data_IF_729517009226
#
_entry.id   IF_729517009226
#
_cell.length_a   1.000
_cell.length_b   1.000
_cell.length_c   1.000
_cell.angle_alpha   90.00
_cell.angle_beta   90.00
_cell.angle_gamma   90.00
#
_symmetry.space_group_name_H-M   'P 1'
#
loop_
_entity.id
_entity.type
_entity.pdbx_description
1 polymer ?
#
# COMPACT_ATOMS: atom_id res chain seq x y z
N UNK A 1 28.16 36.98 -3.75
CA UNK A 1 28.25 35.92 -2.76
C UNK A 1 27.33 35.71 -1.71
N UNK A 2 26.68 34.30 -2.52
CA UNK A 2 26.24 33.94 -1.42
C UNK A 2 24.89 33.73 -0.86
N UNK A 3 23.83 33.57 -1.94
CA UNK A 3 22.46 33.56 -1.77
C UNK A 3 21.88 32.10 -1.34
N UNK A 4 21.12 31.94 0.26
CA UNK A 4 20.98 31.00 0.77
C UNK A 4 19.71 30.91 -0.08
N UNK A 5 19.45 29.27 -0.74
CA UNK A 5 17.93 28.76 -1.10
C UNK A 5 18.29 27.23 0.00
N UNK A 6 16.99 28.10 0.72
CA UNK A 6 16.06 27.58 1.69
C UNK A 6 15.48 26.29 0.96
N UNK A 7 16.00 24.96 0.90
CA UNK A 7 14.83 23.69 -0.45
C UNK A 7 13.89 23.91 0.98
N UNK A 8 12.69 23.87 0.90
CA UNK A 8 11.25 23.10 1.28
C UNK A 8 11.28 21.61 0.80
N UNK A 9 11.62 20.97 1.63
CA UNK A 9 11.57 19.31 1.05
C UNK A 9 10.36 19.03 1.59
N UNK A 10 8.90 19.03 0.64
CA UNK A 10 7.80 18.39 0.87
C UNK A 10 7.69 17.30 1.54
N UNK A 11 7.51 16.87 3.01
CA UNK A 11 6.57 15.89 3.30
C UNK A 11 6.11 14.81 2.86
N UNK A 12 5.81 14.24 1.74
CA UNK A 12 4.79 13.17 1.47
C UNK A 12 4.43 12.22 2.73
N UNK A 13 3.59 12.40 3.30
CA UNK A 13 3.45 12.19 4.66
C UNK A 13 2.15 10.70 3.86
N UNK A 14 2.19 9.56 3.70
CA UNK A 14 1.92 8.10 3.54
C UNK A 14 0.51 8.18 4.00
N UNK A 15 -0.45 8.95 3.76
CA UNK A 15 -1.75 9.05 4.11
C UNK A 15 -2.31 7.31 3.71
N UNK A 16 -2.16 6.58 4.69
CA UNK A 16 -2.94 5.08 4.33
C UNK A 16 -4.18 5.44 3.92
N UNK A 17 -5.10 5.56 2.80
CA UNK A 17 -6.60 6.19 2.76
C UNK A 17 -7.33 4.56 2.51
N UNK A 18 -7.94 4.00 3.78
CA UNK A 18 -8.49 3.15 3.56
C UNK A 18 -9.92 3.75 4.17
N UNK A 19 -10.71 3.81 3.12
CA UNK A 19 -12.17 3.79 3.34
C UNK A 19 -13.00 2.70 2.34
N UNK A 20 -13.57 1.94 2.45
CA UNK A 20 -14.42 1.08 1.48
C UNK A 20 -15.50 2.38 0.79
N UNK A 21 -15.21 2.42 -0.03
CA UNK A 21 -16.64 2.99 -0.26
C UNK A 21 -17.27 2.18 -0.75
N UNK A 22 -18.87 1.76 0.39
CA UNK A 22 -19.87 0.85 0.06
C UNK A 22 -20.93 2.27 -0.36
N UNK A 23 -20.94 1.94 -1.31
CA UNK A 23 -22.29 2.57 -2.16
C UNK A 23 -23.32 1.69 -2.14
N UNK A 24 -24.17 2.00 -2.03
CA UNK A 24 -25.61 0.87 -1.93
C UNK A 24 -26.69 0.72 -3.16
N UNK A 25 -27.05 -0.10 -3.10
CA UNK A 25 -28.27 -0.42 -4.04
C UNK A 25 -28.53 -0.29 -5.54
N UNK A 26 -28.16 -1.06 -6.20
CA UNK A 26 -29.58 -2.12 -6.92
C UNK A 26 -28.33 -3.19 -6.70
N UNK A 27 -28.86 -4.09 -5.89
CA UNK A 27 -28.57 -5.42 -5.09
C UNK A 27 -28.50 -6.40 -6.67
N UNK A 28 -27.60 -6.31 -7.43
CA UNK A 28 -27.27 -7.44 -8.49
C UNK A 28 -27.43 -8.69 -8.29
N UNK A 29 -28.94 -9.40 -8.27
CA UNK A 29 -28.59 -11.11 -7.52
C UNK A 29 -27.99 -11.31 -7.47
N UNK A 30 -27.61 -12.59 -6.55
CA UNK A 30 -26.89 -14.05 -7.46
C UNK A 30 -27.38 -14.44 -8.63
N UNK A 31 -26.68 -14.72 -9.50
CA UNK A 31 -27.08 -15.88 -10.53
C UNK A 31 -27.89 -17.26 -10.34
N UNK A 32 -27.25 -17.33 -9.25
CA UNK A 32 -28.76 -18.85 -8.34
C UNK A 32 -29.68 -18.23 -8.07
N UNK A 33 -29.91 -16.99 -8.15
CA UNK A 33 -31.38 -16.69 -7.81
C UNK A 33 -32.20 -15.71 -9.05
N UNK A 34 -31.54 -16.08 -9.91
CA UNK A 34 -31.97 -14.85 -11.34
C UNK A 34 -31.69 -16.34 -12.45
N UNK A 35 -32.47 -17.19 -12.37
CA UNK A 35 -32.77 -18.55 -13.00
C UNK A 35 -33.09 -17.85 -14.75
N UNK A 36 -34.45 -17.38 -14.44
CA UNK A 36 -35.01 -17.09 -15.69
C UNK A 36 -34.83 -15.18 -15.67
N UNK A 37 -34.18 -14.07 -16.44
CA UNK A 37 -34.47 -12.98 -16.41
C UNK A 37 -34.18 -12.41 -18.07
N UNK A 38 -35.19 -11.54 -18.46
CA UNK A 38 -34.97 -10.62 -19.65
C UNK A 38 -33.41 -10.31 -19.76
N UNK A 39 -33.14 -9.59 -18.93
CA UNK A 39 -31.83 -8.88 -18.48
C UNK A 39 -30.09 -9.81 -19.45
N UNK A 40 -30.81 -11.06 -19.56
CA UNK A 40 -29.80 -11.74 -20.00
C UNK A 40 -29.79 -11.63 -21.59
N UNK A 41 -28.54 -11.77 -22.35
CA UNK A 41 -28.34 -11.30 -23.33
C UNK A 41 -28.43 -12.85 -24.22
N UNK A 42 -29.26 -13.12 -25.04
CA UNK A 42 -29.65 -14.44 -25.83
C UNK A 42 -28.05 -14.91 -26.00
N UNK A 43 -28.07 -16.19 -25.53
CA UNK A 43 -26.77 -17.10 -25.83
C UNK A 43 -26.88 -18.78 -25.61
N UNK A 44 -26.62 -19.37 -26.27
CA UNK A 44 -26.78 -20.47 -26.33
C UNK A 44 -26.22 -21.35 -25.09
N UNK A 45 -24.84 -20.74 -24.54
CA UNK A 45 -24.22 -21.37 -23.51
C UNK A 45 -22.81 -22.15 -24.34
N UNK A 46 -21.69 -21.83 -23.31
CA UNK A 46 -20.37 -22.41 -23.80
C UNK A 46 -19.62 -22.82 -22.65
N UNK A 47 -19.23 -24.17 -23.10
CA UNK A 47 -17.95 -24.89 -22.16
C UNK A 47 -17.18 -24.02 -21.31
N UNK A 48 -17.05 -22.73 -21.73
CA UNK A 48 -16.19 -21.53 -20.94
C UNK A 48 -16.81 -20.92 -19.91
N UNK A 49 -18.15 -21.02 -19.60
CA UNK A 49 -18.47 -20.55 -18.69
C UNK A 49 -18.40 -20.30 -16.85
N UNK A 50 -19.30 -20.09 -16.45
CA UNK A 50 -19.10 -20.13 -14.67
C UNK A 50 -18.86 -21.94 -13.90
N UNK A 51 -17.77 -21.69 -13.30
CA UNK A 51 -17.71 -23.62 -13.01
C UNK A 51 -17.45 -23.19 -11.63
N UNK A 52 -17.77 -24.66 -10.85
CA UNK A 52 -17.95 -24.79 -9.18
C UNK A 52 -16.35 -24.06 -8.51
N UNK A 53 -15.80 -24.39 -8.80
CA UNK A 53 -14.62 -23.65 -8.20
C UNK A 53 -14.24 -22.07 -8.10
N UNK A 54 -15.53 -21.81 -8.84
CA UNK A 54 -15.66 -19.66 -8.72
C UNK A 54 -16.02 -19.71 -7.51
N UNK A 55 -16.31 -20.74 -6.11
CA UNK A 55 -16.66 -20.53 -5.34
C UNK A 55 -15.69 -19.07 -4.73
N UNK A 56 -15.16 -18.44 -4.75
CA UNK A 56 -13.90 -17.25 -4.27
C UNK A 56 -14.31 -15.89 -4.41
N UNK A 57 -14.64 -15.61 -5.66
CA UNK A 57 -15.12 -14.46 -6.36
C UNK A 57 -15.84 -14.58 -7.72
N UNK A 58 -17.50 -13.88 -8.01
CA UNK A 58 -17.47 -13.83 -8.53
C UNK A 58 -17.71 -12.60 -9.72
N UNK A 59 -17.97 -11.83 -10.68
CA UNK A 59 -17.85 -10.52 -11.39
C UNK A 59 -19.18 -10.78 -12.28
N UNK A 60 -19.78 -9.38 -11.98
CA UNK A 60 -21.00 -8.99 -12.93
C UNK A 60 -20.37 -7.88 -13.45
N UNK A 61 -21.32 -7.90 -15.10
CA UNK A 61 -21.02 -6.72 -15.69
C UNK A 61 -22.29 -6.04 -16.28
N UNK A 62 -23.14 -4.87 -16.13
CA UNK A 62 -24.10 -4.69 -16.20
C UNK A 62 -24.04 -3.24 -17.20
N UNK A 63 -24.78 -3.47 -18.36
CA UNK A 63 -24.97 -2.02 -19.74
C UNK A 63 -25.69 -1.97 -20.29
N UNK A 64 -26.54 -0.96 -20.78
CA UNK A 64 -27.59 -0.60 -21.67
C UNK A 64 -27.26 -0.36 -23.03
N UNK A 65 -27.67 -0.77 -23.48
CA UNK A 65 -28.06 -0.80 -25.26
C UNK A 65 -28.63 -0.09 -25.81
N UNK A 66 -29.00 0.72 -26.65
CA UNK A 66 -29.87 1.16 -27.50
C UNK A 66 -30.55 0.13 -28.58
N UNK A 67 -29.84 -0.74 -28.37
CA UNK A 67 -30.81 -1.87 -29.60
C UNK A 67 -30.20 -3.05 -29.27
N UNK A 68 -30.23 -4.31 -30.06
CA UNK A 68 -30.22 -5.51 -30.29
C UNK A 68 -29.47 -5.36 -31.51
N UNK A 69 -27.72 -5.84 -30.80
CA UNK A 69 -26.45 -6.21 -31.09
C UNK A 69 -26.10 -7.10 -30.97
N UNK A 70 -24.88 -8.05 -32.27
CA UNK A 70 -24.71 -9.31 -31.94
C UNK A 70 -23.14 -8.40 -31.19
N UNK A 71 -22.21 -9.73 -30.58
CA UNK A 71 -21.49 -9.26 -30.17
C UNK A 71 -20.25 -10.96 -29.45
N UNK A 72 -19.18 -10.49 -29.37
CA UNK A 72 -18.13 -12.00 -29.08
C UNK A 72 -18.58 -11.76 -27.53
N UNK A 73 -18.36 -13.54 -27.23
CA UNK A 73 -18.40 -13.09 -25.42
C UNK A 73 -17.17 -13.65 -25.79
N UNK A 74 -16.26 -13.43 -24.32
CA UNK A 74 -15.20 -13.46 -23.66
C UNK A 74 -14.55 -15.01 -23.56
N UNK A 75 -16.11 -15.59 -23.57
CA UNK A 75 -15.57 -17.19 -22.95
C UNK A 75 -15.54 -17.83 -24.20
N UNK A 76 -15.27 -17.05 -25.61
CA UNK A 76 -15.83 -17.72 -26.61
C UNK A 76 -17.88 -17.93 -27.25
N UNK A 77 -17.96 -17.87 -28.62
CA UNK A 77 -19.21 -17.77 -28.90
C UNK A 77 -19.68 -16.49 -29.31
N UNK A 78 -20.95 -16.07 -30.25
CA UNK A 78 -21.61 -15.00 -30.14
C UNK A 78 -22.63 -15.26 -29.60
N UNK A 79 -22.95 -13.96 -28.61
CA UNK A 79 -24.46 -13.54 -27.93
C UNK A 79 -24.97 -12.20 -28.99
N UNK A 80 -26.39 -12.25 -28.58
CA UNK A 80 -27.14 -11.09 -28.97
C UNK A 80 -27.66 -10.09 -27.74
N UNK A 81 -26.88 -9.20 -27.19
CA UNK A 81 -27.64 -8.04 -26.48
C UNK A 81 -28.90 -7.81 -26.49
N UNK A 82 -29.96 -7.81 -25.94
CA UNK A 82 -30.53 -7.19 -25.68
C UNK A 82 -31.00 -5.54 -26.01
N UNK A 83 -32.47 -4.86 -26.34
CA UNK A 83 -32.58 -3.94 -26.09
C UNK A 83 -32.82 -3.23 -24.85
N UNK A 84 -31.96 -2.37 -24.07
CA UNK A 84 -32.30 -1.90 -22.72
C UNK A 84 -30.78 -2.44 -22.01
N UNK A 85 -31.14 -2.88 -20.58
CA UNK A 85 -30.50 -3.32 -19.56
C UNK A 85 -30.03 -4.63 -20.13
N UNK A 86 -28.94 -4.40 -20.02
CA UNK A 86 -28.29 -6.25 -19.86
C UNK A 86 -27.08 -6.29 -18.77
N UNK A 87 -26.81 -7.67 -18.31
CA UNK A 87 -26.25 -8.37 -17.39
C UNK A 87 -25.37 -9.37 -17.95
N UNK A 88 -24.42 -9.97 -17.48
CA UNK A 88 -24.08 -11.50 -17.65
C UNK A 88 -22.83 -11.32 -16.26
N UNK A 89 -22.55 -12.45 -16.17
CA UNK A 89 -21.71 -13.45 -15.09
C UNK A 89 -20.36 -13.83 -15.57
N UNK A 90 -19.48 -13.68 -14.86
CA UNK A 90 -18.18 -13.85 -15.35
C UNK A 90 -17.67 -14.35 -14.22
N UNK A 91 -16.32 -15.39 -14.44
CA UNK A 91 -15.24 -16.05 -13.48
C UNK A 91 -14.30 -14.91 -12.71
N UNK A 92 -13.59 -14.69 -13.96
CA UNK A 92 -12.59 -13.25 -13.99
C UNK A 92 -13.17 -11.78 -14.02
N UNK A 93 -12.37 -10.92 -13.50
CA UNK A 93 -12.40 -9.53 -13.50
C UNK A 93 -12.15 -9.51 -15.37
N UNK A 94 -10.78 -9.92 -15.78
CA UNK A 94 -10.24 -9.70 -17.18
C UNK A 94 -11.36 -9.77 -18.24
N UNK A 95 -12.24 -10.65 -17.99
CA UNK A 95 -12.92 -10.61 -19.02
C UNK A 95 -14.17 -9.95 -19.23
N UNK A 96 -14.50 -9.30 -18.40
CA UNK A 96 -15.27 -8.49 -17.80
C UNK A 96 -14.74 -7.00 -18.48
N UNK A 97 -13.48 -6.65 -18.41
CA UNK A 97 -13.10 -5.78 -18.86
C UNK A 97 -12.52 -5.63 -20.39
N UNK A 98 -12.12 -6.95 -20.90
CA UNK A 98 -12.45 -7.32 -22.29
C UNK A 98 -13.61 -7.24 -23.23
N UNK A 99 -14.95 -7.75 -22.54
CA UNK A 99 -16.10 -7.38 -22.97
C UNK A 99 -16.27 -5.94 -22.96
N UNK A 100 -16.26 -5.10 -21.65
CA UNK A 100 -15.98 -3.73 -21.65
C UNK A 100 -15.47 -3.14 -22.88
N UNK A 101 -14.34 -3.39 -22.86
CA UNK A 101 -13.36 -2.75 -24.55
C UNK A 101 -14.09 -2.94 -25.70
N UNK A 102 -14.97 -4.37 -25.79
CA UNK A 102 -15.82 -4.87 -27.07
C UNK A 102 -16.71 -3.29 -26.95
N UNK A 103 -17.68 -3.22 -25.80
CA UNK A 103 -18.67 -2.63 -25.68
C UNK A 103 -18.29 -0.97 -26.37
N UNK A 104 -17.32 -0.50 -25.82
CA UNK A 104 -16.85 1.14 -25.81
C UNK A 104 -16.52 1.01 -27.61
N UNK A 105 -16.28 0.07 -28.75
CA UNK A 105 -16.41 -0.26 -29.80
C UNK A 105 -17.36 0.14 -30.33
N UNK A 106 -18.22 -0.63 -29.21
CA UNK A 106 -20.18 0.08 -29.98
C UNK A 106 -20.45 1.26 -29.63
N UNK A 107 -19.46 2.06 -29.11
CA UNK A 107 -20.09 3.11 -28.34
C UNK A 107 -20.82 3.39 -27.10
N UNK A 108 -20.79 2.29 -26.55
CA UNK A 108 -21.32 1.75 -25.18
C UNK A 108 -20.42 1.95 -24.36
N UNK A 109 -20.56 3.08 -23.73
CA UNK A 109 -19.60 3.93 -22.64
C UNK A 109 -20.13 3.51 -21.00
N UNK A 110 -21.34 3.16 -20.69
CA UNK A 110 -22.26 3.05 -19.54
C UNK A 110 -21.94 1.83 -18.53
N UNK A 111 -20.84 0.72 -19.04
CA UNK A 111 -20.82 -0.72 -18.44
C UNK A 111 -19.99 -0.06 -17.00
N UNK A 112 -20.76 -0.94 -16.06
CA UNK A 112 -20.90 -1.36 -14.56
C UNK A 112 -19.98 -2.24 -14.77
N UNK A 113 -19.01 -2.56 -13.54
CA UNK A 113 -18.02 -3.94 -13.42
C UNK A 113 -18.57 -4.31 -11.55
N UNK A 114 -18.73 -5.06 -11.20
CA UNK A 114 -19.12 -5.31 -9.64
C UNK A 114 -18.40 -6.92 -9.86
N UNK A 115 -18.39 -7.06 -8.01
CA UNK A 115 -17.39 -8.44 -7.70
C UNK A 115 -18.36 -8.81 -6.64
N UNK A 116 -18.93 -10.07 -6.64
CA UNK A 116 -19.63 -10.78 -5.71
C UNK A 116 -19.05 -11.55 -5.06
N UNK A 117 -19.26 -11.12 -3.41
CA UNK A 117 -18.18 -12.14 -2.92
C UNK A 117 -18.92 -13.45 -2.34
N UNK A 118 -18.36 -14.68 -1.63
CA UNK A 118 -19.37 -15.54 -0.92
C UNK A 118 -20.53 -15.01 -0.08
N UNK A 119 -20.63 -14.00 0.37
CA UNK A 119 -21.28 -13.69 1.50
C UNK A 119 -21.94 -12.84 0.97
N UNK A 120 -22.52 -12.73 -0.30
CA UNK A 120 -23.35 -11.90 -0.90
C UNK A 120 -23.27 -10.14 -0.80
N UNK A 121 -22.14 -10.05 -0.55
CA UNK A 121 -21.66 -8.23 -0.41
C UNK A 121 -21.28 -8.26 -2.21
N UNK A 122 -22.01 -7.56 -2.83
CA UNK A 122 -21.46 -6.88 -4.01
C UNK A 122 -20.50 -5.37 -3.90
N UNK A 123 -19.57 -5.64 -4.27
CA UNK A 123 -18.74 -4.30 -4.18
C UNK A 123 -18.53 -3.83 -5.75
N UNK A 124 -18.94 -2.73 -5.84
CA UNK A 124 -18.68 -2.00 -7.48
C UNK A 124 -17.30 -1.69 -7.26
N UNK A 125 -16.33 -2.27 -8.84
CA UNK A 125 -15.64 -1.84 -9.08
C UNK A 125 -15.35 -1.19 -10.33
N UNK A 126 -15.65 -0.87 -11.34
CA UNK A 126 -15.56 -0.32 -12.78
C UNK A 126 -16.65 0.34 -12.90
N UNK A 127 -16.30 1.80 -13.67
CA UNK A 127 -15.72 2.76 -13.25
C UNK A 127 -15.81 3.47 -12.03
N UNK A 128 -14.98 3.23 -10.50
CA UNK A 128 -14.90 3.06 -9.22
C UNK A 128 -15.45 4.73 -8.80
N UNK A 129 -15.02 5.50 -9.38
CA UNK A 129 -15.30 7.08 -9.36
C UNK A 129 -16.27 7.69 -10.89
N UNK A 130 -16.92 6.79 -11.25
CA UNK A 130 -17.77 6.87 -12.34
C UNK A 130 -17.22 7.43 -13.91
N UNK A 131 -15.72 8.19 -13.55
CA UNK A 131 -15.18 8.44 -14.72
C UNK A 131 -14.31 7.09 -15.27
N UNK A 132 -13.97 6.78 -16.17
CA UNK A 132 -13.23 5.90 -16.66
C UNK A 132 -11.92 6.24 -16.26
N UNK A 133 -10.87 5.40 -15.66
CA UNK A 133 -9.18 5.25 -15.53
C UNK A 133 -8.22 6.34 -16.38
N UNK A 134 -8.77 6.03 -17.53
CA UNK A 134 -8.21 6.75 -18.82
C UNK A 134 -7.86 8.28 -18.90
N UNK A 135 -8.92 8.84 -18.05
CA UNK A 135 -9.55 10.19 -18.25
C UNK A 135 -8.79 10.63 -16.37
N UNK A 136 -8.08 11.65 -16.40
CA UNK A 136 -7.39 11.96 -15.34
C UNK A 136 -8.41 12.79 -14.44
N UNK A 137 -8.90 12.42 -13.02
CA UNK A 137 -9.80 12.99 -11.33
C UNK A 137 -8.94 13.54 -10.73
N UNK A 138 -9.25 14.77 -10.24
CA UNK A 138 -8.68 15.51 -9.24
C UNK A 138 -8.86 15.00 -7.95
N UNK A 139 -9.61 14.20 -7.62
CA UNK A 139 -9.68 13.72 -6.39
C UNK A 139 -8.85 12.19 -5.97
N UNK A 140 -8.32 11.93 -7.45
CA UNK A 140 -7.37 10.52 -7.09
C UNK A 140 -6.02 10.43 -7.10
N UNK A 141 -5.83 9.80 -5.76
CA UNK A 141 -4.50 10.28 -4.78
C UNK A 141 -3.58 8.73 -6.03
N UNK A 142 -2.15 9.09 -5.79
CA UNK A 142 -1.50 8.12 -6.27
C UNK A 142 -0.94 7.38 -5.57
N UNK A 143 -1.23 5.66 -5.73
CA UNK A 143 -0.66 4.93 -5.17
C UNK A 143 0.65 4.55 -5.57
N UNK A 144 1.43 4.05 -5.33
CA UNK A 144 2.43 3.37 -5.65
C UNK A 144 3.39 4.12 -6.73
N UNK A 145 3.11 5.49 -6.61
CA UNK A 145 4.11 6.48 -7.59
C UNK A 145 5.46 6.33 -6.61
N UNK A 146 6.80 6.60 -7.25
CA UNK A 146 7.57 6.70 -6.83
C UNK A 146 8.13 8.04 -7.77
N UNK A 147 8.88 8.58 -6.86
CA UNK A 147 9.36 10.30 -7.04
C UNK A 147 10.78 10.26 -7.68
N UNK A 148 11.28 9.15 -7.93
CA UNK A 148 12.53 9.28 -8.45
C UNK A 148 12.49 8.11 -10.24
N UNK A 149 13.72 8.52 -11.09
CA UNK A 149 13.57 7.33 -12.17
C UNK A 149 13.95 6.08 -12.02
N UNK A 150 13.61 5.02 -12.94
CA UNK A 150 13.58 3.96 -13.23
C UNK A 150 15.21 3.74 -12.98
N UNK A 151 16.35 4.62 -13.36
CA UNK A 151 17.86 4.59 -13.41
C UNK A 151 18.48 4.54 -11.95
N UNK A 152 17.39 5.14 -10.77
CA UNK A 152 17.75 5.75 -9.60
C UNK A 152 17.40 4.21 -8.85
N UNK A 153 17.30 3.30 -9.06
CA UNK A 153 16.62 1.77 -8.36
C UNK A 153 18.17 1.70 -7.73
N UNK A 154 18.35 0.96 -6.62
CA UNK A 154 19.37 1.27 -5.58
C UNK A 154 19.82 -0.75 -6.14
N UNK A 155 21.40 -1.28 -6.08
CA UNK A 155 21.89 -2.09 -6.86
C UNK A 155 21.22 -3.18 -5.77
N UNK A 156 21.32 -4.48 -6.20
CA UNK A 156 20.79 -5.28 -5.88
C UNK A 156 22.08 -6.14 -4.55
N UNK A 157 22.74 -5.95 -4.40
CA UNK A 157 24.00 -5.80 -3.73
C UNK A 157 23.80 -5.03 -2.00
N UNK A 158 23.18 -3.61 -1.96
CA UNK A 158 23.09 -2.96 -1.03
C UNK A 158 21.23 -3.50 -0.59
N UNK A 159 21.17 -4.31 -1.28
CA UNK A 159 19.17 -4.87 -0.60
C UNK A 159 19.49 -6.09 -0.58
N UNK A 160 20.84 -6.84 -0.02
CA UNK A 160 20.68 -8.09 0.52
C UNK A 160 20.65 -8.07 1.89
N UNK A 161 19.96 -8.95 2.32
CA UNK A 161 19.44 -9.49 3.95
C UNK A 161 18.68 -8.60 4.40
N UNK A 162 17.85 -7.86 3.21
CA UNK A 162 16.86 -6.45 3.57
C UNK A 162 15.41 -7.70 3.46
N UNK A 163 14.04 -7.04 3.65
CA UNK A 163 12.84 -7.11 2.94
C UNK A 163 12.75 -7.37 1.92
N UNK A 164 14.03 -6.87 0.73
CA UNK A 164 13.54 -6.23 -0.45
C UNK A 164 14.62 -6.56 -0.90
N UNK A 165 15.33 -7.66 -0.98
CA UNK A 165 16.20 -9.00 -1.29
C UNK A 165 15.54 -9.06 -2.51
N UNK A 166 16.24 -9.18 -3.75
CA UNK A 166 15.40 -9.93 -4.88
C UNK A 166 14.12 -8.61 -5.51
N UNK A 167 14.11 -7.54 -4.65
CA UNK A 167 12.96 -6.58 -5.37
C UNK A 167 13.18 -5.03 -5.02
N UNK A 168 14.26 -4.76 -5.95
CA UNK A 168 14.79 -3.29 -6.00
C UNK A 168 13.89 -2.62 -5.92
N UNK A 169 12.85 -2.50 -6.91
CA UNK A 169 11.90 -2.18 -7.55
C UNK A 169 10.66 -1.56 -6.18
N UNK A 170 10.93 -2.58 -5.42
CA UNK A 170 9.87 -2.18 -3.94
C UNK A 170 10.66 -1.04 -3.10
N UNK A 171 12.08 -1.56 -3.38
CA UNK A 171 12.84 -0.41 -2.18
C UNK A 171 13.00 0.58 -2.57
N UNK A 172 12.47 1.35 -1.28
CA UNK A 172 12.47 3.09 -1.40
C UNK A 172 13.99 3.73 -1.10
N UNK A 173 14.50 5.09 -1.81
CA UNK A 173 15.82 5.38 -1.47
C UNK A 173 15.88 5.28 0.54
N UNK A 174 14.57 6.02 0.72
CA UNK A 174 14.98 5.85 2.66
C UNK A 174 15.35 4.43 3.30
N UNK A 175 14.60 3.54 2.35
CA UNK A 175 14.74 2.34 2.94
C UNK A 175 16.18 1.91 2.93
N UNK A 176 17.30 1.93 1.60
CA UNK A 176 18.31 2.16 1.65
C UNK A 176 19.07 2.64 2.26
N UNK A 177 18.59 3.59 2.78
CA UNK A 177 19.61 4.52 3.92
C UNK A 177 19.65 3.92 5.18
N UNK A 178 18.57 3.58 5.63
CA UNK A 178 18.60 2.40 7.04
C UNK A 178 19.36 1.28 6.68
N UNK A 179 19.44 0.83 5.65
CA UNK A 179 20.21 -0.55 5.52
C UNK A 179 21.92 -0.14 5.22
N UNK A 180 21.79 0.81 4.62
CA UNK A 180 23.20 1.46 4.28
C UNK A 180 23.86 1.81 5.79
N UNK A 181 22.81 2.53 6.66
CA UNK A 181 23.65 2.98 7.95
C UNK A 181 23.84 1.79 8.81
N UNK A 182 22.94 0.54 8.82
CA UNK A 182 23.48 -0.73 8.96
C UNK A 182 24.60 -1.28 8.94
N UNK A 183 24.57 -1.46 7.60
CA UNK A 183 25.88 -1.87 7.04
C UNK A 183 27.59 -1.30 7.37
N UNK A 184 27.09 0.19 7.10
CA UNK A 184 28.07 0.81 7.60
C UNK A 184 28.42 1.07 8.90
N UNK A 185 27.55 0.50 9.99
CA UNK A 185 28.03 0.52 11.43
C UNK A 185 28.83 -0.82 11.49
N UNK A 186 28.36 -1.77 10.46
CA UNK A 186 29.19 -3.00 10.80
C UNK A 186 30.54 -2.92 10.31
N UNK A 187 30.72 -1.96 9.33
CA UNK A 187 32.38 -1.87 8.80
C UNK A 187 32.87 -1.06 9.98
N UNK A 188 34.18 -1.75 9.97
CA UNK A 188 35.08 -0.91 11.08
C UNK A 188 35.13 0.39 10.34
N UNK A 189 34.57 1.43 10.76
CA UNK A 189 35.06 2.88 9.74
C UNK A 189 35.33 3.70 11.58
N UNK A 190 37.05 4.41 11.18
CA UNK A 190 36.81 5.08 12.23
C UNK A 190 35.83 6.10 12.78
N UNK A 191 35.66 5.85 14.08
CA UNK A 191 34.82 6.74 14.64
C UNK A 191 35.12 8.39 14.13
N UNK A 192 34.26 9.02 13.32
CA UNK A 192 34.36 10.28 12.91
C UNK A 192 34.47 11.28 14.55
N UNK A 193 34.22 10.87 15.36
CA UNK A 193 34.08 11.48 16.89
C UNK A 193 35.00 10.38 17.35
N UNK A 194 36.20 10.48 18.34
CA UNK A 194 36.61 9.81 18.96
C UNK A 194 35.38 9.52 20.58
N UNK A 195 35.20 8.27 20.69
CA UNK A 195 34.46 7.61 22.11
C UNK A 195 35.24 8.83 23.62
N UNK A 196 34.68 9.23 24.21
CA UNK A 196 35.14 10.27 25.36
C UNK A 196 35.95 8.86 25.58
N UNK A 197 37.62 8.65 25.82
CA UNK A 197 38.20 8.23 26.12
C UNK A 197 38.36 8.15 27.78
N UNK A 198 37.94 7.12 28.53
CA UNK A 198 37.99 7.33 30.51
C UNK A 198 39.02 8.19 30.27
N UNK A 199 39.32 9.21 31.52
CA UNK A 199 40.39 10.04 31.67
C UNK A 199 41.24 8.89 32.87
N UNK A 200 42.19 8.82 32.16
CA UNK A 200 42.67 7.20 32.95
C UNK A 200 43.97 8.02 34.50
N UNK A 201 43.57 9.14 34.27
CA UNK A 201 43.99 9.96 35.37
C UNK A 201 43.30 10.13 36.48
N UNK A 202 42.06 9.69 36.13
CA UNK A 202 40.62 9.73 37.27
C UNK A 202 40.16 8.11 37.54
N UNK A 203 41.71 7.04 37.47
CA UNK A 203 41.28 5.84 38.02
C UNK A 203 41.61 5.92 39.45
N UNK A 204 40.44 5.70 40.10
CA UNK A 204 40.34 5.64 41.42
C UNK A 204 41.18 4.24 41.87
N UNK A 205 42.90 4.27 42.70
CA UNK A 205 43.66 3.72 42.86
C UNK A 205 42.59 2.07 43.39
N UNK A 206 43.06 1.14 43.15
CA UNK A 206 42.49 -0.45 43.29
C UNK A 206 42.20 -0.46 45.06
N UNK A 207 43.21 0.20 45.95
CA UNK A 207 43.29 0.50 47.13
C UNK A 207 41.99 0.99 47.82
N UNK A 208 41.55 2.23 47.08
CA UNK A 208 40.40 2.94 47.67
C UNK A 208 38.90 2.56 46.90
N UNK A 209 39.27 1.10 46.08
CA UNK A 209 37.79 0.36 45.10
C UNK A 209 37.62 -0.26 46.20
N UNK A 210 38.40 -1.27 47.10
CA UNK A 210 38.45 -2.49 47.78
C UNK A 210 38.48 -1.82 49.58
N UNK A 211 38.20 -0.83 49.96
CA UNK A 211 37.63 -0.04 51.17
C UNK A 211 36.54 -0.28 51.93
N UNK A 212 35.30 -0.21 50.68
CA UNK A 212 33.98 0.21 50.63
C UNK A 212 33.37 -1.33 50.39
N UNK A 213 32.57 -1.64 51.43
CA UNK A 213 31.63 -2.98 51.22
C UNK A 213 30.77 -2.76 49.80
N UNK A 214 30.01 -3.50 49.26
CA UNK A 214 29.42 -3.36 48.57
C UNK A 214 27.88 -2.58 48.56
N UNK A 215 27.30 -2.39 49.99
CA UNK A 215 26.47 -1.52 50.21
C UNK A 215 26.82 -0.43 50.50
N UNK A 216 28.03 -0.06 50.75
CA UNK A 216 28.35 1.64 51.10
C UNK A 216 28.32 2.21 49.68
N UNK A 217 28.82 1.55 48.96
CA UNK A 217 29.48 2.05 47.60
C UNK A 217 27.87 2.36 46.79
N UNK A 218 26.95 1.37 46.92
CA UNK A 218 26.02 1.84 46.66
C UNK A 218 25.11 3.05 46.94
N UNK A 219 25.26 2.84 48.21
CA UNK A 219 24.35 4.14 49.19
C UNK A 219 25.11 5.82 49.01
N UNK A 220 26.61 5.41 48.64
CA UNK A 220 27.60 6.71 47.99
C UNK A 220 26.83 7.13 46.35
N UNK A 221 27.18 5.80 45.71
CA UNK A 221 26.41 6.13 44.29
C UNK A 221 24.55 7.00 43.86
N UNK A 222 23.74 6.31 45.04
CA UNK A 222 22.25 6.96 44.93
C UNK A 222 22.71 8.23 45.33
N UNK A 223 22.98 8.43 46.62
CA UNK A 223 23.65 9.61 47.16
C UNK A 223 24.18 10.77 46.42
N UNK A 224 25.66 10.20 45.24
CA UNK A 224 26.05 11.14 44.12
C UNK A 224 24.81 11.48 43.09
N UNK A 225 23.63 10.33 43.05
CA UNK A 225 23.15 10.73 41.50
C UNK A 225 21.73 11.31 42.55
N UNK A 226 21.54 11.57 43.38
CA UNK A 226 20.54 12.66 43.60
C UNK A 226 20.87 14.21 43.79
N UNK A 227 21.85 14.65 44.34
CA UNK A 227 22.71 15.54 44.28
C UNK A 227 22.86 16.41 42.66
N UNK A 228 22.88 14.96 41.36
CA UNK A 228 23.07 15.25 40.17
C UNK A 228 21.73 15.92 39.60
N UNK A 229 21.01 14.95 40.39
CA UNK A 229 19.28 15.11 40.14
C UNK A 229 19.01 16.87 40.28
N UNK A 230 19.49 17.28 41.98
CA UNK A 230 18.81 18.08 42.14
C UNK A 230 19.74 19.17 42.07
N UNK A 231 21.29 19.35 40.97
CA UNK A 231 21.59 20.14 40.73
C UNK A 231 20.96 20.48 38.77
N UNK A 232 20.24 19.28 38.29
CA UNK A 232 19.62 19.84 37.11
C UNK A 232 18.23 20.17 37.51
N UNK A 233 17.29 20.21 38.57
CA UNK A 233 16.34 20.93 38.75
C UNK A 233 16.79 21.97 39.13
N UNK A 234 17.36 22.37 40.05
CA UNK A 234 18.23 23.90 39.83
C UNK A 234 18.31 24.62 39.05
N UNK A 235 19.24 24.26 38.00
CA UNK A 235 19.45 24.74 36.51
C UNK A 235 18.42 24.83 36.14
N UNK A 236 17.39 23.85 35.97
CA UNK A 236 16.36 23.80 35.42
C UNK A 236 15.45 25.24 35.83
N UNK A 237 15.08 25.40 37.21
CA UNK A 237 14.54 26.73 37.83
C UNK A 237 15.06 27.91 37.53
N UNK A 238 16.31 27.88 37.43
CA UNK A 238 16.83 29.23 36.77
C UNK A 238 16.78 29.49 35.48
N UNK A 239 16.38 28.50 34.46
CA UNK A 239 16.10 28.90 32.98
C UNK A 239 14.71 29.59 33.02
N UNK A 240 13.83 29.14 33.73
CA UNK A 240 12.31 30.24 33.85
C UNK A 240 12.61 31.64 34.23
#
# INVERSE_FOLDING_TARGET
MGGALLAVGAAVTRKAAKAPVEVVAEAIPRPEDLLDSPKFPMFEGSTGGYMSRSTRERHAITWTAKGQAKFEMPTGGFAIMNQGENLCYFRKKEQCIALGKQLRKMKIENYKIYRLKKDGTVIFMHPADGVFPEKVNKGRVQVNGRPFTIRGNPQQSELKFTKYQGKGYEADPLTTMFVKARVMAFADVPNLFALPQPNMDELVPAEEVDKYTRQEYTTRMMEALKRVQDDRAAKAAKSL
#
